data_IF_297269596551
#
_entry.id   IF_297269596551
#
_cell.length_a   1.000
_cell.length_b   1.000
_cell.length_c   1.000
_cell.angle_alpha   90.00
_cell.angle_beta   90.00
_cell.angle_gamma   90.00
#
_symmetry.space_group_name_H-M   'P 1'
#
loop_
_entity.id
_entity.type
_entity.pdbx_description
1 polymer ?
#
# COMPACT_ATOMS: atom_id res chain seq x y z
N UNK A 1 -37.41 0.52 -10.73
CA UNK A 1 -36.00 0.85 -10.40
C UNK A 1 -35.82 2.33 -10.62
N UNK A 2 -36.09 2.90 -9.46
CA UNK A 2 -35.97 4.48 -9.45
C UNK A 2 -34.73 4.97 -9.24
N UNK A 3 -33.67 5.18 -10.28
CA UNK A 3 -32.68 6.00 -10.21
C UNK A 3 -33.00 7.44 -9.30
N UNK A 4 -32.55 7.22 -8.08
CA UNK A 4 -32.47 8.83 -8.01
C UNK A 4 -30.99 9.22 -8.86
N UNK A 5 -31.37 10.05 -9.41
CA UNK A 5 -30.30 10.73 -10.14
C UNK A 5 -29.83 11.35 -8.99
N UNK A 6 -28.43 11.34 -8.82
CA UNK A 6 -27.63 11.95 -8.27
C UNK A 6 -27.03 13.65 -8.23
N UNK A 7 -27.93 14.24 -7.95
CA UNK A 7 -27.45 15.89 -8.21
C UNK A 7 -26.11 16.40 -7.21
N UNK A 8 -25.30 16.87 -7.71
CA UNK A 8 -24.47 17.45 -6.55
C UNK A 8 -25.23 18.74 -5.93
N UNK A 9 -25.71 19.07 -6.98
CA UNK A 9 -26.28 20.38 -5.88
C UNK A 9 -27.43 20.37 -5.35
N UNK A 10 -27.85 18.54 -5.14
CA UNK A 10 -29.36 18.97 -4.05
C UNK A 10 -28.54 19.10 -2.42
N UNK A 11 -27.02 18.95 -2.54
CA UNK A 11 -26.37 18.99 -1.56
C UNK A 11 -25.65 20.52 -1.30
N UNK A 12 -25.54 21.51 -1.86
CA UNK A 12 -25.22 22.74 -2.10
C UNK A 12 -26.34 23.96 -1.79
N UNK A 13 -26.04 24.67 -0.43
CA UNK A 13 -26.83 25.57 0.29
C UNK A 13 -25.66 26.76 -0.39
N UNK A 14 -26.74 27.95 -1.31
CA UNK A 14 -25.85 28.81 -1.48
C UNK A 14 -25.67 29.85 -0.23
N UNK A 15 -24.36 29.63 -0.16
CA UNK A 15 -24.21 30.61 0.85
C UNK A 15 -23.32 30.36 2.30
N UNK A 16 -23.40 28.43 2.72
CA UNK A 16 -23.04 28.11 3.33
C UNK A 16 -21.78 26.91 3.14
N UNK A 17 -20.98 27.23 3.38
CA UNK A 17 -19.86 25.91 3.17
C UNK A 17 -20.27 24.71 3.67
N UNK A 18 -21.25 23.94 3.07
CA UNK A 18 -21.95 22.88 4.00
C UNK A 18 -20.82 21.75 3.60
N UNK A 19 -20.06 21.43 4.75
CA UNK A 19 -19.03 20.11 4.99
C UNK A 19 -20.69 19.13 5.63
N UNK A 20 -20.80 18.34 5.41
CA UNK A 20 -21.87 17.65 5.65
C UNK A 20 -20.82 16.62 6.79
N UNK A 21 -20.23 17.57 6.99
CA UNK A 21 -18.89 16.57 7.94
C UNK A 21 -20.04 16.02 9.76
N UNK A 22 -20.07 15.22 9.79
CA UNK A 22 -21.42 14.64 10.50
C UNK A 22 -20.13 14.27 12.11
N UNK A 23 -19.42 15.79 12.47
CA UNK A 23 -18.74 16.02 13.46
C UNK A 23 -19.22 14.87 14.37
N UNK A 24 -18.23 14.33 15.34
CA UNK A 24 -19.18 13.96 16.59
C UNK A 24 -19.23 15.01 17.47
N UNK A 25 -20.61 14.57 18.00
CA UNK A 25 -20.95 15.20 19.04
C UNK A 25 -19.98 15.57 20.28
N UNK A 26 -18.35 14.59 20.23
CA UNK A 26 -18.30 13.67 21.68
C UNK A 26 -16.65 14.36 21.11
N UNK A 27 -15.54 14.09 21.91
CA UNK A 27 -13.66 14.68 21.88
C UNK A 27 -13.78 13.10 21.51
N UNK A 28 -12.68 13.16 19.69
CA UNK A 28 -12.12 12.09 18.96
C UNK A 28 -11.80 10.87 19.98
N UNK A 29 -10.79 11.23 21.17
CA UNK A 29 -10.66 9.88 22.38
C UNK A 29 -11.48 9.52 22.46
N UNK A 30 -12.92 9.80 22.40
CA UNK A 30 -13.80 9.17 23.55
C UNK A 30 -15.06 8.79 22.35
N UNK A 31 -14.69 8.85 21.30
CA UNK A 31 -16.09 8.80 19.47
C UNK A 31 -15.93 7.11 20.23
N UNK A 32 -15.27 6.15 20.24
CA UNK A 32 -15.14 4.98 20.03
C UNK A 32 -15.45 4.44 21.37
N UNK A 33 -15.25 5.00 22.49
CA UNK A 33 -16.03 4.36 23.81
C UNK A 33 -17.70 4.45 23.80
N UNK A 34 -17.69 6.15 23.38
CA UNK A 34 -19.06 6.53 23.27
C UNK A 34 -20.37 5.21 22.43
N UNK A 35 -19.28 4.81 21.25
CA UNK A 35 -20.08 3.95 20.09
C UNK A 35 -20.36 2.74 20.83
N UNK A 36 -19.23 1.79 21.15
CA UNK A 36 -19.25 1.22 21.89
C UNK A 36 -20.52 0.66 23.00
N UNK A 37 -20.08 1.77 23.95
CA UNK A 37 -21.83 1.33 24.56
C UNK A 37 -23.41 1.58 23.92
N UNK A 38 -23.41 2.61 22.67
CA UNK A 38 -24.30 2.86 21.78
C UNK A 38 -24.70 1.40 20.92
N UNK A 39 -23.67 0.62 21.24
CA UNK A 39 -23.77 -0.46 19.70
C UNK A 39 -24.22 -1.91 20.74
N UNK A 40 -25.11 -2.47 19.59
CA UNK A 40 -25.93 -3.65 20.17
C UNK A 40 -25.14 -4.64 19.62
N UNK A 41 -24.59 -5.04 20.44
CA UNK A 41 -23.53 -6.48 20.28
C UNK A 41 -24.40 -7.80 20.04
N UNK A 42 -23.69 -8.61 19.22
CA UNK A 42 -24.21 -10.31 19.21
C UNK A 42 -24.08 -10.99 20.79
N UNK A 43 -25.17 -11.33 20.75
CA UNK A 43 -24.82 -12.26 21.84
C UNK A 43 -24.07 -13.59 21.47
N UNK A 44 -22.90 -13.83 22.15
CA UNK A 44 -22.05 -15.18 21.41
C UNK A 44 -22.41 -16.05 21.27
N UNK A 45 -23.50 -16.73 21.94
CA UNK A 45 -24.33 -17.92 21.80
C UNK A 45 -25.45 -17.98 20.36
N UNK A 46 -26.15 -16.24 19.55
CA UNK A 46 -26.40 -16.51 17.71
C UNK A 46 -25.25 -16.36 17.20
N UNK A 47 -23.90 -15.84 17.24
CA UNK A 47 -22.88 -15.81 16.06
C UNK A 47 -23.17 -16.67 15.30
N UNK A 48 -23.47 -18.10 15.69
CA UNK A 48 -23.23 -19.28 14.89
C UNK A 48 -24.13 -19.68 14.06
N UNK A 49 -25.27 -18.81 14.06
CA UNK A 49 -26.50 -18.37 13.42
C UNK A 49 -26.32 -17.47 12.49
N UNK A 50 -25.24 -16.49 12.49
CA UNK A 50 -25.11 -15.49 11.18
C UNK A 50 -24.05 -15.89 10.68
N UNK A 51 -23.31 -15.72 9.34
CA UNK A 51 -23.22 -16.05 8.03
C UNK A 51 -22.32 -14.35 7.29
N UNK A 52 -21.22 -14.35 7.26
CA UNK A 52 -20.69 -13.40 7.04
C UNK A 52 -19.50 -13.74 5.84
N UNK A 53 -19.79 -12.99 4.56
CA UNK A 53 -19.38 -12.93 3.24
C UNK A 53 -17.97 -11.96 3.58
N UNK A 54 -16.41 -12.91 3.48
CA UNK A 54 -15.25 -12.29 2.97
C UNK A 54 -15.03 -12.40 1.55
N UNK A 55 -14.94 -11.04 0.55
CA UNK A 55 -14.20 -11.07 -0.73
C UNK A 55 -12.60 -10.35 -0.93
N UNK A 56 -12.03 -11.24 -0.81
CA UNK A 56 -10.03 -11.22 -0.32
C UNK A 56 -10.15 -11.38 0.77
N UNK A 57 -8.60 -12.12 0.65
CA UNK A 57 -7.26 -13.10 1.41
C UNK A 57 -6.66 -12.60 1.60
N UNK A 58 -6.20 -11.48 1.20
CA UNK A 58 -5.10 -10.21 1.82
C UNK A 58 -4.82 -10.15 3.51
N UNK A 59 -3.94 -9.94 3.80
CA UNK A 59 -3.78 -9.18 5.23
C UNK A 59 -5.59 -8.69 5.40
N UNK A 60 -6.09 -7.88 5.40
CA UNK A 60 -7.32 -7.24 5.35
C UNK A 60 -8.52 -8.61 5.73
N UNK A 61 -8.59 -8.85 4.72
CA UNK A 61 -9.51 -10.37 4.35
C UNK A 61 -9.89 -11.09 5.42
N UNK A 62 -8.57 -11.53 5.22
CA UNK A 62 -7.70 -12.59 6.40
C UNK A 62 -7.30 -12.68 7.54
N UNK A 63 -7.38 -11.54 7.74
CA UNK A 63 -7.63 -10.86 9.69
C UNK A 63 -8.89 -10.79 9.81
N UNK A 64 -9.78 -10.05 9.00
CA UNK A 64 -11.13 -10.57 9.15
C UNK A 64 -11.97 -11.42 9.32
N UNK A 65 -11.49 -12.66 8.44
CA UNK A 65 -12.02 -14.07 8.37
C UNK A 65 -11.15 -14.50 9.22
N UNK A 66 -10.00 -14.85 10.04
CA UNK A 66 -9.75 -15.18 11.16
C UNK A 66 -10.49 -15.14 12.61
N UNK A 67 -10.22 -13.23 12.36
CA UNK A 67 -11.08 -12.82 14.05
C UNK A 67 -12.41 -13.05 14.09
N UNK A 68 -13.03 -13.36 12.65
CA UNK A 68 -14.94 -13.39 12.53
C UNK A 68 -14.93 -15.11 13.20
N UNK A 69 -14.07 -16.13 12.33
CA UNK A 69 -14.30 -17.09 12.63
C UNK A 69 -13.92 -17.62 14.23
N UNK A 70 -13.13 -17.03 14.67
CA UNK A 70 -12.59 -17.41 16.21
C UNK A 70 -13.41 -16.68 16.86
N UNK A 71 -14.73 -15.83 16.41
CA UNK A 71 -15.68 -15.18 17.56
C UNK A 71 -17.04 -15.69 16.92
N UNK A 72 -16.90 -16.93 16.41
CA UNK A 72 -17.56 -17.82 16.50
C UNK A 72 -18.81 -17.45 15.26
N UNK A 73 -18.39 -16.55 14.07
CA UNK A 73 -19.28 -16.81 12.84
C UNK A 73 -19.15 -17.55 12.16
N UNK A 74 -20.55 -17.78 11.22
CA UNK A 74 -20.30 -18.72 9.98
C UNK A 74 -19.54 -17.87 8.95
N UNK A 75 -18.31 -18.46 8.32
CA UNK A 75 -17.28 -16.87 7.07
C UNK A 75 -17.33 -17.91 6.06
N UNK A 76 -17.73 -17.14 4.70
CA UNK A 76 -17.73 -17.43 3.51
C UNK A 76 -16.47 -16.90 2.80
N UNK A 77 -15.48 -17.36 2.46
CA UNK A 77 -14.05 -16.26 2.22
C UNK A 77 -13.28 -16.75 0.93
N UNK A 78 -13.60 -15.41 0.00
CA UNK A 78 -13.63 -16.07 -1.74
C UNK A 78 -12.24 -15.18 -1.76
N UNK A 79 -11.49 -15.65 -2.50
CA UNK A 79 -9.98 -15.72 -3.49
C UNK A 79 -9.79 -15.60 -4.41
N UNK A 80 -9.86 -14.55 -4.91
CA UNK A 80 -9.54 -14.48 -7.03
C UNK A 80 -8.40 -15.38 -7.43
N UNK A 81 -7.18 -15.54 -6.43
CA UNK A 81 -5.92 -16.05 -6.90
C UNK A 81 -5.95 -17.81 -6.30
N UNK A 82 -5.32 -17.98 -6.93
CA UNK A 82 -5.47 -20.14 -6.63
C UNK A 82 -4.79 -20.25 -5.11
N UNK A 83 -3.95 -19.34 -3.92
CA UNK A 83 -3.94 -19.27 -3.01
C UNK A 83 -3.71 -17.91 -2.25
N UNK A 84 -4.30 -17.97 -0.84
CA UNK A 84 -4.52 -16.52 0.04
C UNK A 84 -3.44 -15.99 -0.23
N UNK A 85 -1.45 -16.79 -0.03
CA UNK A 85 -0.35 -16.33 0.07
C UNK A 85 -0.23 -15.41 -1.24
N UNK A 86 -0.92 -14.96 -2.24
CA UNK A 86 -0.29 -14.37 -3.13
C UNK A 86 -1.01 -13.25 -3.45
N UNK A 87 -1.50 -12.99 -2.86
CA UNK A 87 -2.45 -11.54 -2.16
C UNK A 87 -1.22 -10.41 -2.43
N UNK A 88 -1.40 -9.23 -2.74
CA UNK A 88 -0.56 -8.04 -3.38
C UNK A 88 0.30 -7.74 -1.67
N UNK A 89 -0.69 -8.26 -0.47
CA UNK A 89 0.45 -7.60 0.81
C UNK A 89 2.14 -8.30 0.54
N UNK A 90 1.90 -9.62 0.25
CA UNK A 90 3.36 -10.33 0.33
C UNK A 90 4.30 -9.22 -0.46
N UNK A 91 3.94 -8.34 -1.23
CA UNK A 91 5.18 -7.58 -1.77
C UNK A 91 5.42 -6.11 -1.16
N UNK A 92 5.02 -6.40 0.27
CA UNK A 92 5.12 -4.97 1.25
C UNK A 92 6.76 -5.23 2.03
N UNK A 93 7.35 -4.38 1.23
CA UNK A 93 8.94 -4.55 2.20
C UNK A 93 8.80 -4.02 3.14
N UNK A 94 8.56 -2.58 3.49
CA UNK A 94 9.00 -1.84 4.13
C UNK A 94 9.26 -1.49 5.61
N UNK A 95 7.86 -2.03 6.34
CA UNK A 95 7.58 -1.84 7.27
C UNK A 95 6.20 -1.68 7.73
N UNK A 96 6.03 -1.74 9.31
CA UNK A 96 4.31 -0.70 9.82
C UNK A 96 4.75 0.14 10.66
N UNK A 97 3.77 0.76 10.70
CA UNK A 97 4.17 2.26 11.74
C UNK A 97 2.85 1.56 12.82
N UNK A 98 3.29 1.94 14.00
CA UNK A 98 2.68 2.19 15.51
C UNK A 98 3.36 3.03 16.30
N UNK A 99 2.20 3.37 17.14
CA UNK A 99 2.66 4.32 18.44
C UNK A 99 2.74 3.66 19.40
N UNK A 100 4.06 2.78 19.67
CA UNK A 100 4.79 1.97 20.92
C UNK A 100 5.55 3.14 21.29
N UNK A 101 6.07 3.81 20.97
CA UNK A 101 7.53 4.77 21.58
C UNK A 101 8.49 3.82 22.58
N UNK A 102 8.92 2.96 22.04
CA UNK A 102 10.24 2.57 22.08
C UNK A 102 11.10 2.84 22.72
N UNK A 103 11.55 3.86 21.23
CA UNK A 103 12.96 4.83 21.64
C UNK A 103 12.78 6.01 22.52
N UNK A 104 11.49 6.31 23.04
CA UNK A 104 11.16 7.36 24.14
C UNK A 104 11.79 8.53 23.68
N UNK A 105 11.43 8.47 21.78
CA UNK A 105 11.70 9.82 21.05
C UNK A 105 10.23 10.57 20.60
N UNK A 106 9.40 10.97 22.14
CA UNK A 106 8.02 11.80 22.16
C UNK A 106 6.90 10.85 20.86
N UNK A 107 7.09 10.05 20.50
CA UNK A 107 6.01 9.30 19.96
C UNK A 107 5.09 9.37 21.20
N UNK A 108 3.23 9.04 19.83
CA UNK A 108 2.37 8.74 20.48
C UNK A 108 1.46 8.44 19.60
N UNK A 109 0.46 8.00 19.84
CA UNK A 109 -1.05 7.66 19.65
C UNK A 109 -1.70 8.97 19.02
N UNK A 110 -1.40 10.53 19.68
CA UNK A 110 -1.63 11.76 18.76
C UNK A 110 -0.77 11.75 17.65
N UNK A 111 0.24 11.68 18.04
CA UNK A 111 1.58 12.37 17.05
C UNK A 111 1.34 11.22 15.29
N UNK A 112 1.02 10.41 15.85
CA UNK A 112 0.98 9.41 14.48
C UNK A 112 -0.62 9.45 13.67
N UNK A 113 -1.44 9.86 14.58
CA UNK A 113 -2.65 10.22 14.29
C UNK A 113 -2.48 11.57 13.24
N UNK A 114 -1.71 12.64 14.24
CA UNK A 114 -1.49 13.92 13.37
C UNK A 114 -0.67 13.75 11.82
N UNK A 115 0.07 12.94 12.41
CA UNK A 115 1.31 12.49 11.23
C UNK A 115 0.68 12.42 10.00
N UNK A 116 -0.49 11.34 9.78
CA UNK A 116 -1.50 11.15 9.50
C UNK A 116 -2.09 11.42 8.38
N UNK A 117 -2.91 12.16 9.58
CA UNK A 117 -4.02 13.07 8.27
C UNK A 117 -3.20 13.80 8.15
N UNK A 118 -1.92 14.96 8.48
CA UNK A 118 -1.55 15.58 7.42
C UNK A 118 -0.61 15.52 6.11
N UNK A 119 -0.42 13.78 6.59
CA UNK A 119 0.38 13.29 5.19
C UNK A 119 -0.83 12.62 4.31
N UNK A 120 -1.84 12.87 4.73
CA UNK A 120 -3.43 12.44 3.76
C UNK A 120 -3.73 14.19 3.40
N UNK A 121 -2.97 14.96 3.71
CA UNK A 121 -3.50 16.17 3.03
C UNK A 121 -5.05 16.97 3.48
N UNK A 122 -5.18 16.21 5.28
CA UNK A 122 -6.40 16.58 5.74
C UNK A 122 -7.70 16.25 5.06
N UNK A 123 -7.46 15.29 4.20
CA UNK A 123 -8.94 14.70 3.83
C UNK A 123 -9.39 13.49 4.19
N UNK A 124 -8.70 12.87 5.50
CA UNK A 124 -9.00 11.94 6.24
C UNK A 124 -10.36 11.63 7.03
N UNK A 125 -10.69 10.84 7.55
CA UNK A 125 -11.89 10.61 8.45
C UNK A 125 -11.25 10.54 9.29
N UNK A 126 -11.00 11.87 10.45
CA UNK A 126 -10.54 11.73 11.41
C UNK A 126 -10.63 10.58 12.46
N UNK A 127 -11.74 10.51 12.91
CA UNK A 127 -12.45 9.45 13.65
C UNK A 127 -12.10 8.15 13.71
N UNK A 128 -11.59 7.55 12.42
CA UNK A 128 -11.05 6.14 12.00
C UNK A 128 -9.31 6.13 12.02
N UNK A 129 -9.00 7.48 11.81
CA UNK A 129 -7.18 7.46 11.86
C UNK A 129 -6.78 7.71 13.12
N UNK A 130 -7.86 7.90 13.95
CA UNK A 130 -7.35 8.03 15.59
C UNK A 130 -7.35 7.18 16.19
N UNK A 131 -8.88 6.21 15.66
CA UNK A 131 -8.72 4.87 16.28
C UNK A 131 -7.67 3.68 15.35
N UNK A 132 -7.18 4.10 14.37
CA UNK A 132 -5.93 3.61 13.95
C UNK A 132 -4.85 3.37 14.67
N UNK A 133 -4.43 4.87 15.09
CA UNK A 133 -3.39 5.07 15.44
C UNK A 133 -3.30 4.76 16.96
N UNK A 134 -4.36 4.81 17.45
CA UNK A 134 -5.25 4.07 19.15
C UNK A 134 -4.78 2.64 19.14
N UNK A 135 -5.03 1.83 18.07
CA UNK A 135 -5.13 0.02 18.01
C UNK A 135 -3.68 -0.40 17.77
N UNK A 136 -3.00 0.43 16.95
CA UNK A 136 -1.85 0.10 16.10
C UNK A 136 -0.41 -0.50 17.32
N UNK A 137 -0.52 -0.39 18.51
CA UNK A 137 0.32 -0.47 19.62
C UNK A 137 0.00 -2.47 19.24
N UNK A 138 -1.35 -2.34 19.67
CA UNK A 138 -1.77 -3.72 19.92
C UNK A 138 -2.01 -5.01 18.78
N UNK A 139 -1.76 -3.90 17.23
CA UNK A 139 -1.97 -4.54 16.04
C UNK A 139 -0.43 -5.30 16.23
N UNK A 140 0.59 -4.82 16.39
CA UNK A 140 1.93 -5.21 16.54
C UNK A 140 1.83 -6.08 18.17
N UNK A 141 1.60 -6.43 18.68
CA UNK A 141 1.40 -7.26 19.87
C UNK A 141 0.84 -8.22 19.17
N UNK A 142 -0.22 -8.60 18.33
CA UNK A 142 -1.12 -9.35 17.82
C UNK A 142 -0.13 -10.13 16.80
N UNK A 143 0.85 -9.13 16.27
CA UNK A 143 1.51 -10.08 15.04
C UNK A 143 2.72 -10.67 15.49
N UNK A 144 3.14 -10.05 16.99
CA UNK A 144 4.30 -11.10 17.35
C UNK A 144 3.63 -11.98 18.28
N UNK A 145 2.55 -12.35 18.55
CA UNK A 145 2.32 -13.13 19.35
C UNK A 145 1.44 -14.71 17.95
N UNK A 146 1.08 -13.68 16.91
CA UNK A 146 0.77 -15.04 15.98
C UNK A 146 2.35 -15.06 14.99
N UNK A 147 3.48 -15.06 15.43
CA UNK A 147 4.63 -15.45 15.29
C UNK A 147 5.65 -15.04 14.05
N UNK A 148 5.05 -13.41 13.84
CA UNK A 148 5.76 -12.39 12.91
C UNK A 148 6.91 -12.38 13.42
N UNK A 149 8.38 -12.49 12.59
CA UNK A 149 9.51 -12.08 13.10
C UNK A 149 9.98 -11.15 12.71
N UNK A 150 9.67 -9.94 13.69
CA UNK A 150 9.79 -8.86 13.36
C UNK A 150 11.30 -8.50 14.24
N UNK A 151 12.68 -7.63 13.75
CA UNK A 151 13.85 -7.26 13.75
C UNK A 151 13.43 -7.09 15.21
N UNK A 152 14.66 -7.38 15.81
CA UNK A 152 14.83 -7.21 17.24
C UNK A 152 15.96 -6.82 17.60
N UNK A 153 16.63 -5.55 18.37
CA UNK A 153 17.86 -5.06 18.72
C UNK A 153 18.50 -6.30 19.74
N UNK A 154 19.59 -5.89 20.68
CA UNK A 154 20.22 -6.80 21.18
C UNK A 154 19.82 -7.14 22.70
N UNK A 155 18.97 -6.17 22.98
CA UNK A 155 18.35 -6.57 24.47
C UNK A 155 16.65 -7.64 24.26
N UNK A 156 16.91 -7.97 22.83
CA UNK A 156 15.33 -8.64 22.73
C UNK A 156 13.87 -7.97 22.00
N UNK A 157 13.95 -6.48 22.44
CA UNK A 157 12.90 -5.71 22.58
C UNK A 157 12.72 -5.23 20.83
N UNK A 158 11.74 -5.06 20.17
CA UNK A 158 11.38 -5.38 18.75
C UNK A 158 12.03 -3.53 18.02
N UNK A 159 12.99 -3.94 17.20
CA UNK A 159 13.78 -3.08 16.47
C UNK A 159 13.04 -1.92 15.98
N UNK A 160 13.36 -0.55 15.52
CA UNK A 160 11.99 0.47 14.63
C UNK A 160 13.23 1.13 14.15
N UNK A 161 12.89 1.83 13.15
CA UNK A 161 13.36 2.73 12.54
C UNK A 161 12.56 4.32 12.16
N UNK A 162 13.41 5.37 11.52
CA UNK A 162 12.53 6.14 11.22
C UNK A 162 12.09 5.80 9.48
N UNK A 163 11.04 6.00 8.72
CA UNK A 163 10.92 5.91 7.34
C UNK A 163 10.13 7.23 6.72
N UNK A 164 10.50 7.23 4.99
CA UNK A 164 9.39 7.94 4.74
C UNK A 164 9.03 8.95 4.92
N UNK A 165 10.23 10.40 5.52
CA UNK A 165 10.14 11.45 5.91
C UNK A 165 9.35 11.09 7.45
N UNK A 166 9.20 10.55 8.07
CA UNK A 166 8.57 10.29 9.88
C UNK A 166 9.63 10.62 10.69
N UNK A 167 9.90 11.35 11.58
CA UNK A 167 10.68 11.94 12.25
C UNK A 167 11.22 10.95 13.49
N UNK A 168 10.17 10.13 13.82
CA UNK A 168 10.49 9.28 15.06
C UNK A 168 10.66 7.73 14.59
N UNK A 169 11.06 7.07 15.29
CA UNK A 169 11.34 5.67 15.30
C UNK A 169 10.42 4.51 15.70
N UNK A 170 9.07 4.72 14.85
CA UNK A 170 7.88 3.83 15.11
C UNK A 170 7.52 2.94 13.57
N UNK A 171 8.54 2.28 12.84
CA UNK A 171 8.48 1.66 11.85
C UNK A 171 8.96 0.16 12.18
N UNK A 172 7.69 -0.66 12.15
CA UNK A 172 8.61 -2.06 12.86
C UNK A 172 8.52 -2.78 11.31
N UNK A 173 9.38 -3.38 11.48
CA UNK A 173 9.92 -4.28 10.16
C UNK A 173 10.43 -5.60 10.44
N UNK A 174 10.54 -6.54 9.46
CA UNK A 174 11.34 -7.65 8.95
C UNK A 174 12.21 -8.04 8.19
N UNK A 175 13.11 -6.99 7.91
CA UNK A 175 14.03 -6.72 6.69
C UNK A 175 13.84 -7.01 5.50
N UNK A 176 12.86 -6.26 4.86
CA UNK A 176 12.34 -6.56 3.71
C UNK A 176 11.61 -7.44 3.29
N UNK A 177 11.10 -8.48 3.96
CA UNK A 177 9.98 -9.20 4.19
C UNK A 177 8.92 -8.99 5.01
N UNK A 178 8.63 -7.71 5.15
CA UNK A 178 7.56 -7.61 6.49
C UNK A 178 5.85 -8.01 5.72
N UNK A 179 5.74 -7.42 4.43
CA UNK A 179 4.36 -7.63 4.10
C UNK A 179 4.39 -9.21 3.88
N UNK A 180 5.15 -10.37 3.45
CA UNK A 180 5.55 -11.97 3.80
C UNK A 180 5.38 -12.38 4.78
N UNK A 181 5.90 -11.64 5.93
CA UNK A 181 5.34 -12.49 7.40
C UNK A 181 4.50 -11.99 7.69
N UNK A 182 4.17 -10.58 7.74
CA UNK A 182 2.74 -10.48 8.23
C UNK A 182 1.42 -11.18 7.42
N UNK A 183 1.99 -11.70 6.37
CA UNK A 183 0.60 -12.35 5.42
C UNK A 183 0.58 -13.87 6.10
N UNK A 184 1.80 -14.25 5.95
CA UNK A 184 2.03 -15.78 6.62
C UNK A 184 1.40 -16.12 7.98
N UNK A 185 1.75 -15.06 8.83
CA UNK A 185 1.00 -15.05 10.13
C UNK A 185 -0.84 -14.91 10.21
N UNK A 186 -0.86 -14.07 9.15
CA UNK A 186 -2.25 -13.99 9.11
C UNK A 186 -2.80 -15.40 8.85
N UNK A 187 -2.21 -15.89 7.49
CA UNK A 187 -2.43 -17.07 7.09
C UNK A 187 -2.65 -18.33 8.02
N UNK A 188 -1.98 -18.20 8.67
CA UNK A 188 -1.66 -19.35 10.23
C UNK A 188 -2.72 -19.14 10.72
N UNK A 189 -3.48 -18.14 11.05
CA UNK A 189 -4.54 -17.90 11.89
C UNK A 189 -5.98 -18.26 10.78
N UNK A 190 -6.02 -17.79 9.83
CA UNK A 190 -6.69 -18.20 9.02
C UNK A 190 -7.25 -20.18 8.88
N UNK A 191 -5.94 -20.51 8.78
CA UNK A 191 -5.81 -22.24 8.61
C UNK A 191 -6.28 -22.95 9.65
N UNK A 192 -5.92 -22.07 11.11
CA UNK A 192 -6.88 -22.61 12.10
C UNK A 192 -8.35 -22.40 11.92
N UNK A 193 -8.66 -21.36 11.52
CA UNK A 193 -10.39 -21.12 11.74
C UNK A 193 -10.67 -22.43 10.28
N UNK A 194 -10.22 -22.23 9.30
CA UNK A 194 -10.74 -23.03 8.08
C UNK A 194 -10.45 -24.96 8.87
N UNK A 195 -9.61 -25.11 9.41
CA UNK A 195 -9.69 -26.35 10.57
C UNK A 195 -10.68 -26.64 11.25
N UNK A 196 -11.37 -25.54 11.84
CA UNK A 196 -12.34 -25.57 12.62
C UNK A 196 -13.18 -25.83 12.60
N UNK A 197 -13.38 -25.56 10.89
CA UNK A 197 -14.96 -25.36 10.47
C UNK A 197 -15.50 -24.37 10.08
N UNK A 198 -14.93 -23.01 10.79
CA UNK A 198 -15.71 -21.66 10.95
C UNK A 198 -15.62 -20.96 10.15
N UNK A 199 -14.56 -21.21 9.31
CA UNK A 199 -14.22 -20.56 7.76
C UNK A 199 -14.31 -21.46 6.84
N UNK A 200 -15.11 -21.19 5.40
CA UNK A 200 -15.12 -21.91 4.13
C UNK A 200 -14.32 -21.14 3.66
N UNK A 201 -13.09 -21.75 2.85
CA UNK A 201 -12.25 -21.10 1.63
C UNK A 201 -12.57 -21.38 0.19
N UNK A 202 -12.71 -20.50 -0.74
CA UNK A 202 -13.27 -20.94 -2.10
C UNK A 202 -12.06 -19.95 -2.68
N UNK A 203 -10.75 -20.89 -3.01
CA UNK A 203 -9.68 -20.67 -4.39
C UNK A 203 -10.23 -19.73 -5.58
N UNK A 204 -9.93 -19.22 -6.57
CA UNK A 204 -9.90 -19.24 -7.71
C UNK A 204 -11.68 -18.91 -8.12
N UNK A 205 -12.33 -17.73 -7.37
CA UNK A 205 -13.48 -17.37 -7.36
C UNK A 205 -13.56 -15.91 -7.49
N UNK A 206 -14.13 -15.25 -9.04
CA UNK A 206 -14.11 -13.84 -8.76
C UNK A 206 -16.15 -13.43 -8.62
N UNK A 207 -15.79 -12.48 -7.58
CA UNK A 207 -16.95 -12.03 -7.20
C UNK A 207 -17.53 -10.82 -8.66
N UNK A 208 -18.55 -11.10 -9.17
CA UNK A 208 -18.90 -10.86 -10.71
C UNK A 208 -20.43 -10.15 -10.34
N UNK A 209 -21.20 -9.89 -9.38
CA UNK A 209 -21.99 -9.23 -8.32
C UNK A 209 -21.92 -9.13 -6.90
N UNK A 210 -22.43 -7.80 -6.09
CA UNK A 210 -23.44 -7.81 -5.54
C UNK A 210 -24.76 -8.30 -5.17
N UNK A 211 -25.15 -9.08 -4.35
CA UNK A 211 -27.23 -9.39 -4.21
C UNK A 211 -27.42 -7.89 -2.83
N UNK A 212 -27.93 -7.48 -3.16
CA UNK A 212 -28.89 -6.46 -2.57
C UNK A 212 -30.26 -6.72 -2.46
N UNK A 213 -30.60 -6.79 -1.49
CA UNK A 213 -32.24 -7.02 -1.36
C UNK A 213 -32.37 -5.91 0.19
N UNK A 214 -33.69 -5.02 -0.76
CA UNK A 214 -34.24 -4.31 0.67
C UNK A 214 -33.11 -3.00 0.78
N UNK A 215 -32.20 -2.66 0.23
CA UNK A 215 -31.50 -1.69 0.34
C UNK A 215 -30.39 -2.20 0.99
N UNK A 216 -30.27 -3.65 1.64
CA UNK A 216 -28.64 -4.16 2.27
C UNK A 216 -28.29 -5.06 1.20
N UNK A 217 -27.30 -5.37 1.49
CA UNK A 217 -25.84 -5.99 0.95
C UNK A 217 -26.24 -7.88 2.09
N UNK A 218 -27.13 -8.86 0.88
CA UNK A 218 -26.83 -10.22 1.09
C UNK A 218 -26.56 -11.19 0.66
N UNK A 219 -25.27 -11.17 -0.17
CA UNK A 219 -24.99 -11.63 -0.33
C UNK A 219 -24.05 -11.39 -1.79
N UNK A 220 -23.20 -12.21 -2.43
CA UNK A 220 -22.42 -12.32 -3.92
C UNK A 220 -22.55 -13.19 -5.07
N UNK A 221 -22.59 -13.01 -6.33
CA UNK A 221 -22.46 -13.96 -7.12
C UNK A 221 -20.97 -13.94 -7.48
N UNK A 222 -20.57 -15.17 -8.00
CA UNK A 222 -19.28 -15.33 -7.60
C UNK A 222 -19.36 -16.29 -9.10
N UNK A 223 -18.08 -15.89 -10.15
CA UNK A 223 -17.66 -17.09 -11.00
C UNK A 223 -16.62 -18.04 -10.42
N UNK A 224 -16.61 -19.38 -10.56
CA UNK A 224 -15.37 -20.21 -10.19
C UNK A 224 -14.18 -20.29 -11.38
N UNK A 225 -13.29 -19.70 -11.25
CA UNK A 225 -12.63 -19.37 -12.43
C UNK A 225 -12.28 -21.01 -13.15
N UNK A 226 -12.09 -21.78 -12.48
CA UNK A 226 -11.46 -23.52 -13.27
C UNK A 226 -12.42 -24.02 -13.51
N UNK A 227 -13.62 -23.94 -13.66
CA UNK A 227 -15.08 -24.35 -14.09
C UNK A 227 -16.11 -23.52 -14.67
N UNK A 228 -15.89 -22.02 -14.70
CA UNK A 228 -17.16 -21.21 -14.97
C UNK A 228 -18.15 -21.12 -14.67
N UNK A 229 -18.21 -22.09 -13.51
CA UNK A 229 -19.82 -21.95 -12.99
C UNK A 229 -20.45 -20.25 -12.44
N UNK A 230 -21.08 -20.36 -12.32
CA UNK A 230 -21.86 -19.01 -12.16
C UNK A 230 -22.40 -19.27 -10.39
N UNK A 231 -22.18 -19.00 -9.35
CA UNK A 231 -22.77 -19.35 -8.02
C UNK A 231 -23.13 -18.41 -7.38
N UNK A 232 -24.17 -17.91 -6.79
CA UNK A 232 -25.10 -17.19 -5.83
C UNK A 232 -24.50 -17.70 -4.58
N UNK A 233 -24.17 -16.37 -3.34
CA UNK A 233 -23.93 -17.36 -1.93
C UNK A 233 -25.00 -15.70 -1.12
N UNK A 234 -25.47 -16.71 0.11
CA UNK A 234 -26.10 -15.42 0.43
C UNK A 234 -25.43 -15.55 2.03
N UNK A 235 -25.56 -14.32 2.85
CA UNK A 235 -25.27 -14.19 4.02
C UNK A 235 -26.04 -12.86 4.87
N UNK A 236 -25.59 -12.78 6.07
CA UNK A 236 -26.27 -11.65 6.65
C UNK A 236 -25.57 -10.17 6.69
N UNK A 237 -24.20 -10.55 6.20
CA UNK A 237 -23.20 -9.18 5.68
C UNK A 237 -22.17 -9.62 4.76
N UNK A 238 -21.52 -9.15 4.10
CA UNK A 238 -20.48 -9.01 2.91
C UNK A 238 -19.38 -7.82 3.39
N UNK A 239 -18.32 -8.34 3.53
CA UNK A 239 -17.29 -7.82 3.86
C UNK A 239 -16.44 -7.63 2.82
N UNK A 240 -15.96 -6.61 1.63
CA UNK A 240 -15.01 -6.33 0.81
C UNK A 240 -13.36 -5.98 1.20
N UNK A 241 -12.64 -6.71 1.29
CA UNK A 241 -11.25 -6.78 1.37
C UNK A 241 -10.51 -7.06 0.25
N UNK A 242 -10.47 -6.60 -0.60
CA UNK A 242 -9.98 -6.81 -2.03
C UNK A 242 -9.11 -5.80 -2.42
N UNK A 243 -8.82 -5.56 -1.57
CA UNK A 243 -7.03 -4.25 -1.62
C UNK A 243 -7.54 -3.18 -2.63
N UNK A 244 -6.49 -2.17 -2.99
CA UNK A 244 -6.40 -1.17 -3.98
C UNK A 244 -6.65 -1.28 -5.47
N UNK A 245 -6.51 -0.45 -6.38
CA UNK A 245 -6.87 -0.39 -7.63
C UNK A 245 -5.94 -0.03 -8.56
N UNK A 246 -4.45 -0.34 -8.12
CA UNK A 246 -3.59 0.55 -8.90
C UNK A 246 -3.60 0.17 -9.77
N UNK A 247 -4.13 -0.62 -10.31
CA UNK A 247 -3.87 -1.38 -12.36
C UNK A 247 -4.87 -1.07 -13.00
N UNK A 248 -5.95 0.25 -12.71
CA UNK A 248 -6.07 1.11 -13.34
C UNK A 248 -5.70 2.27 -13.49
N UNK A 249 -4.35 2.11 -13.09
CA UNK A 249 -3.24 3.26 -13.77
C UNK A 249 -2.02 2.72 -14.97
N UNK A 250 -1.50 3.12 -15.30
CA UNK A 250 -0.61 3.23 -16.38
C UNK A 250 0.46 2.26 -16.01
N UNK A 251 0.90 2.93 -14.65
CA UNK A 251 2.39 2.27 -14.19
C UNK A 251 1.86 1.92 -12.57
N UNK A 252 1.70 0.49 -12.16
CA UNK A 252 1.68 0.30 -11.00
C UNK A 252 2.53 -0.85 -10.40
N UNK A 253 2.87 -0.81 -9.03
CA UNK A 253 3.56 -1.76 -8.54
C UNK A 253 2.81 -2.85 -7.95
N UNK A 254 1.36 -2.98 -8.25
CA UNK A 254 0.35 -3.58 -7.88
C UNK A 254 0.35 -4.83 -8.69
N UNK A 255 0.04 -5.88 -7.67
CA UNK A 255 -0.23 -6.78 -8.59
C UNK A 255 -1.95 -7.02 -9.02
N UNK A 256 -1.59 -7.86 -10.23
CA UNK A 256 -2.50 -7.69 -11.53
C UNK A 256 -4.24 -8.02 -10.66
N UNK A 257 -4.12 -8.38 -9.53
CA UNK A 257 -5.99 -8.64 -8.70
C UNK A 257 -6.23 -7.07 -8.44
N UNK A 258 -5.34 -6.21 -8.49
CA UNK A 258 -5.55 -4.69 -7.59
C UNK A 258 -6.42 -4.39 -8.84
N UNK A 259 -7.22 -4.31 -9.12
CA UNK A 259 -8.18 -4.04 -10.58
C UNK A 259 -9.42 -3.66 -10.22
N UNK A 260 -9.75 -2.79 -9.24
CA UNK A 260 -11.55 -2.10 -8.83
C UNK A 260 -12.59 -3.38 -9.21
N UNK A 261 -12.11 -4.52 -9.63
CA UNK A 261 -13.20 -5.17 -10.11
C UNK A 261 -14.87 -5.16 -9.52
N UNK A 262 -14.35 -5.73 -8.22
CA UNK A 262 -15.38 -5.85 -6.99
C UNK A 262 -15.87 -5.00 -6.04
N UNK A 263 -14.89 -3.56 -5.81
CA UNK A 263 -15.25 -2.43 -5.48
C UNK A 263 -15.91 -1.46 -6.33
N UNK A 264 -15.80 -2.04 -7.83
CA UNK A 264 -16.50 -1.17 -8.55
C UNK A 264 -18.45 -1.46 -8.93
N UNK A 265 -18.26 -2.97 -8.76
CA UNK A 265 -19.61 -3.92 -8.67
C UNK A 265 -20.30 -3.43 -7.77
N UNK A 266 -19.59 -3.47 -6.21
CA UNK A 266 -20.59 -3.01 -5.71
C UNK A 266 -21.24 -1.42 -5.45
N UNK A 267 -20.08 -0.59 -5.65
CA UNK A 267 -20.27 0.75 -6.45
C UNK A 267 -21.37 1.01 -7.16
N UNK A 268 -21.27 0.48 -8.33
CA UNK A 268 -23.02 0.19 -9.32
C UNK A 268 -24.19 -0.44 -8.43
N UNK A 269 -24.12 -1.39 -7.59
CA UNK A 269 -25.10 -1.42 -6.56
C UNK A 269 -25.25 -0.40 -5.62
N UNK A 270 -24.82 0.80 -5.39
CA UNK A 270 -25.29 2.03 -4.10
C UNK A 270 -24.04 1.74 -3.21
N UNK A 271 -23.24 1.30 -3.29
CA UNK A 271 -21.99 1.33 -2.27
C UNK A 271 -20.76 2.88 -2.64
N UNK A 272 -20.89 3.25 -1.41
CA UNK A 272 -20.01 4.71 -1.90
C UNK A 272 -18.46 4.43 -1.99
N UNK A 273 -18.43 5.20 -2.59
CA UNK A 273 -16.39 5.00 -2.73
C UNK A 273 -15.80 6.90 -2.25
N UNK A 274 -15.19 6.03 -0.94
CA UNK A 274 -14.81 6.95 -0.68
C UNK A 274 -13.24 7.28 -1.00
N UNK A 275 -12.53 8.33 -1.33
CA UNK A 275 -11.42 9.32 -1.18
C UNK A 275 -11.03 8.57 -2.62
N UNK A 276 -11.63 8.76 -3.87
CA UNK A 276 -11.14 7.60 -4.85
C UNK A 276 -9.52 8.60 -5.38
N UNK A 277 -9.87 9.69 -4.76
CA UNK A 277 -7.88 10.56 -5.85
C UNK A 277 -6.89 10.36 -5.21
N UNK A 278 -6.96 9.41 -3.36
CA UNK A 278 -6.12 9.03 -2.92
C UNK A 278 -5.11 7.92 -3.45
N UNK A 279 -4.17 8.13 -4.26
CA UNK A 279 -2.94 7.56 -5.03
C UNK A 279 -1.79 7.63 -4.56
N UNK A 280 -1.37 6.98 -3.70
CA UNK A 280 0.26 6.80 -3.22
C UNK A 280 1.38 6.82 -4.18
N UNK A 281 2.40 7.59 -5.15
CA UNK A 281 3.19 7.03 -5.86
C UNK A 281 4.51 7.06 -5.39
N UNK A 282 5.55 5.95 -5.71
CA UNK A 282 6.40 5.05 -4.81
C UNK A 282 7.66 5.55 -6.14
N UNK A 283 8.20 6.50 -5.29
CA UNK A 283 9.75 6.72 -5.99
C UNK A 283 10.76 5.90 -6.62
N UNK A 284 10.92 4.99 -5.66
CA UNK A 284 12.02 3.69 -6.13
C UNK A 284 11.57 2.69 -6.75
N UNK A 285 10.77 2.71 -8.08
CA UNK A 285 10.64 1.69 -8.86
C UNK A 285 11.26 1.30 -9.39
N UNK A 286 11.62 -0.18 -10.00
CA UNK A 286 12.49 -0.64 -11.23
C UNK A 286 11.77 -0.34 -12.82
N UNK A 287 12.23 0.19 -13.66
CA UNK A 287 11.51 0.66 -14.37
C UNK A 287 11.46 -0.79 -15.63
N UNK A 288 10.32 -0.65 -16.30
CA UNK A 288 10.05 -1.98 -16.99
C UNK A 288 11.11 -2.73 -17.77
N UNK A 289 11.29 -3.76 -17.23
CA UNK A 289 12.77 -4.36 -17.82
C UNK A 289 12.41 -5.54 -18.82
N UNK A 290 12.33 -5.73 -20.50
CA UNK A 290 11.79 -6.31 -20.84
C UNK A 290 10.02 -6.63 -21.51
N UNK A 291 9.98 -7.76 -22.32
CA UNK A 291 8.30 -7.98 -22.26
C UNK A 291 7.56 -8.85 -21.28
N UNK A 292 8.29 -9.36 -20.38
CA UNK A 292 7.80 -10.55 -19.80
C UNK A 292 6.91 -10.01 -18.32
N UNK A 293 8.56 -9.01 -18.22
CA UNK A 293 7.62 -8.30 -16.92
C UNK A 293 6.28 -7.68 -16.70
N UNK A 294 5.42 -8.40 -15.69
CA UNK A 294 3.83 -7.92 -15.67
C UNK A 294 3.79 -7.00 -14.44
N UNK A 295 4.28 -6.26 -13.80
CA UNK A 295 4.05 -4.96 -13.06
C UNK A 295 5.78 -4.51 -12.96
N UNK A 296 5.59 -3.47 -12.49
CA UNK A 296 7.03 -3.21 -11.93
C UNK A 296 7.30 -3.18 -10.50
N UNK A 297 8.68 -3.30 -10.46
CA UNK A 297 9.22 -3.96 -9.04
C UNK A 297 9.18 -3.04 -8.43
N UNK A 298 8.94 -3.01 -7.01
CA UNK A 298 9.07 -2.23 -6.20
C UNK A 298 10.28 -2.03 -5.51
N UNK A 299 11.15 -1.45 -5.51
CA UNK A 299 12.38 -1.30 -4.27
C UNK A 299 12.48 -0.49 -3.16
N UNK A 300 13.04 -1.32 -1.88
CA UNK A 300 12.64 -0.42 -0.66
C UNK A 300 13.12 1.35 -0.61
N UNK A 301 12.73 1.96 -0.28
CA UNK A 301 12.72 3.19 0.13
C UNK A 301 13.87 3.54 0.82
N UNK A 302 14.26 2.55 2.01
CA UNK A 302 15.39 2.48 2.59
C UNK A 302 17.18 2.86 1.51
N UNK A 303 16.67 2.50 0.75
CA UNK A 303 17.52 2.80 -0.47
C UNK A 303 18.17 4.14 -0.56
N UNK A 304 17.24 5.01 -0.06
CA UNK A 304 17.60 6.55 -0.55
C UNK A 304 18.08 7.20 1.10
N UNK A 305 18.09 6.14 2.04
CA UNK A 305 18.99 6.19 3.39
C UNK A 305 20.35 6.54 2.61
N UNK A 306 21.05 6.29 1.91
CA UNK A 306 22.43 5.65 1.55
C UNK A 306 22.83 5.98 -0.25
N UNK A 307 21.84 5.89 -0.74
CA UNK A 307 22.02 6.34 -1.76
C UNK A 307 21.40 7.90 -2.56
N UNK A 308 22.46 8.21 -3.35
CA UNK A 308 21.78 9.69 -3.80
C UNK A 308 21.27 9.66 -4.91
N UNK A 309 20.24 10.29 -5.31
CA UNK A 309 19.62 10.64 -6.68
C UNK A 309 19.51 11.57 -7.59
N UNK A 310 20.31 11.23 -8.56
CA UNK A 310 20.73 12.65 -9.38
C UNK A 310 19.98 11.97 -11.19
N UNK A 311 20.25 13.35 -11.76
CA UNK A 311 20.12 13.43 -13.19
C UNK A 311 20.99 13.89 -14.05
N UNK A 312 21.20 14.12 -15.35
CA UNK A 312 22.20 14.46 -16.06
C UNK A 312 21.47 16.07 -16.04
N UNK A 313 22.74 17.52 -16.03
CA UNK A 313 22.66 18.49 -16.20
C UNK A 313 22.20 18.76 -17.75
N UNK A 314 22.40 18.05 -18.34
CA UNK A 314 22.35 18.27 -20.24
C UNK A 314 21.71 16.92 -20.39
N UNK A 315 20.56 16.92 -21.30
CA UNK A 315 19.63 16.11 -21.69
C UNK A 315 20.27 15.37 -23.14
N UNK A 316 21.26 16.03 -23.49
CA UNK A 316 21.98 15.47 -24.33
C UNK A 316 22.91 14.01 -24.02
N UNK A 317 23.03 14.63 -22.31
CA UNK A 317 24.33 13.33 -21.68
C UNK A 317 22.98 12.01 -21.19
N UNK A 318 21.85 12.38 -21.04
CA UNK A 318 20.56 11.50 -20.65
C UNK A 318 21.34 9.88 -21.21
N UNK A 319 21.79 9.99 -22.90
CA UNK A 319 22.10 8.25 -23.62
C UNK A 319 23.18 7.68 -23.00
N UNK A 320 24.02 8.30 -22.06
CA UNK A 320 25.47 8.09 -21.80
C UNK A 320 25.52 7.71 -21.14
N UNK A 321 26.90 6.43 -20.53
CA UNK A 321 27.30 5.41 -19.76
C UNK A 321 26.97 6.80 -18.59
N UNK A 322 26.32 5.88 -17.43
CA UNK A 322 26.18 6.95 -16.04
C UNK A 322 28.10 7.21 -15.33
N UNK A 323 28.73 6.30 -16.05
CA UNK A 323 30.29 6.36 -15.14
C UNK A 323 30.97 7.07 -15.86
N UNK A 324 30.39 7.65 -17.10
CA UNK A 324 31.05 8.92 -18.11
C UNK A 324 30.57 10.20 -17.91
N UNK A 325 29.87 9.99 -16.99
CA UNK A 325 29.08 12.11 -16.51
C UNK A 325 30.28 11.93 -15.19
N UNK A 326 30.50 13.01 -15.43
CA UNK A 326 31.54 13.86 -14.41
C UNK A 326 30.87 14.40 -13.22
N UNK A 327 31.02 14.42 -12.18
CA UNK A 327 30.45 14.78 -11.14
C UNK A 327 29.78 16.34 -11.44
N UNK A 328 30.59 16.90 -11.41
CA UNK A 328 30.14 18.65 -12.09
C UNK A 328 28.80 18.46 -13.03
N UNK A 329 28.47 17.47 -13.94
CA UNK A 329 27.57 17.73 -14.99
C UNK A 329 26.37 16.65 -14.34
N UNK A 330 26.12 16.07 -12.70
CA UNK A 330 25.08 15.54 -12.38
C UNK A 330 24.36 16.65 -11.58
N UNK A 331 22.94 16.59 -11.64
CA UNK A 331 22.25 17.53 -10.74
C UNK A 331 21.44 16.35 -9.74
N UNK A 332 22.10 16.65 -8.43
CA UNK A 332 21.58 16.29 -7.79
C UNK A 332 20.25 16.72 -6.79
N UNK A 333 19.55 16.99 -7.66
CA UNK A 333 17.96 17.72 -7.51
C UNK A 333 17.17 17.86 -6.38
N UNK A 334 17.09 16.59 -5.80
CA UNK A 334 16.35 16.70 -4.30
C UNK A 334 17.23 17.28 -3.19
N UNK A 335 18.53 17.51 -3.56
CA UNK A 335 19.57 18.24 -2.42
C UNK A 335 19.57 19.48 -2.84
N UNK A 336 19.67 19.75 -3.60
CA UNK A 336 19.98 21.44 -4.54
C UNK A 336 18.21 21.89 -4.17
N UNK A 337 16.84 21.66 -4.41
CA UNK A 337 15.75 21.84 -4.01
C UNK A 337 15.47 21.92 -2.40
N UNK A 338 15.82 20.61 -2.13
CA UNK A 338 15.33 20.56 -0.79
C UNK A 338 16.39 20.13 0.33
N UNK A 339 17.28 21.31 0.83
CA UNK A 339 18.58 20.66 1.46
C UNK A 339 18.56 20.28 2.75
N UNK A 340 17.41 20.32 3.30
CA UNK A 340 17.10 20.03 4.71
C UNK A 340 16.77 18.78 4.72
N UNK A 341 16.05 18.00 3.19
CA UNK A 341 15.44 16.73 3.72
C UNK A 341 16.43 15.92 2.64
N UNK A 342 17.19 16.65 1.60
CA UNK A 342 17.67 15.99 0.22
C UNK A 342 17.00 14.72 0.30
N UNK A 343 17.32 13.56 -0.40
CA UNK A 343 17.31 12.25 -0.64
C UNK A 343 16.10 11.50 -0.02
N UNK A 344 15.81 12.09 1.55
CA UNK A 344 14.99 11.77 2.65
C UNK A 344 13.34 12.60 2.47
N UNK A 345 13.26 13.41 1.33
CA UNK A 345 11.93 14.27 1.36
C UNK A 345 10.63 13.17 0.88
N UNK A 346 9.50 13.59 1.36
CA UNK A 346 8.39 12.57 1.32
C UNK A 346 8.27 11.88 0.29
N UNK A 347 7.38 11.02 -0.41
CA UNK A 347 7.31 10.53 -1.22
C UNK A 347 6.75 10.68 -2.77
N UNK A 348 6.09 11.62 -2.22
CA UNK A 348 4.87 12.46 -3.52
C UNK A 348 5.81 13.45 -3.38
N UNK A 349 7.03 14.26 -2.93
CA UNK A 349 7.69 14.83 -3.26
C UNK A 349 9.00 14.64 -4.41
N UNK A 350 9.64 13.16 -3.75
CA UNK A 350 10.38 12.38 -4.60
C UNK A 350 10.18 12.11 -5.83
N UNK A 351 8.76 11.55 -5.92
CA UNK A 351 7.93 11.31 -7.02
C UNK A 351 7.78 12.17 -8.43
N UNK A 352 7.36 13.60 -7.59
CA UNK A 352 7.13 14.24 -8.40
C UNK A 352 8.01 15.25 -9.10
N UNK A 353 9.29 14.84 -8.26
CA UNK A 353 10.55 15.58 -8.91
C UNK A 353 11.39 14.80 -9.89
N UNK A 354 11.31 13.38 -9.27
CA UNK A 354 11.78 12.74 -10.93
C UNK A 354 10.83 12.57 -12.02
N UNK A 355 9.59 12.73 -12.20
CA UNK A 355 8.98 12.77 -13.37
C UNK A 355 8.81 14.37 -13.89
N UNK A 356 9.03 15.57 -12.79
CA UNK A 356 9.55 16.90 -13.34
C UNK A 356 10.60 16.71 -14.81
N UNK A 357 11.95 16.13 -13.65
CA UNK A 357 13.44 15.86 -14.29
C UNK A 357 12.67 14.92 -15.66
N UNK A 358 12.23 13.76 -15.77
CA UNK A 358 11.94 13.44 -17.06
C UNK A 358 11.25 14.15 -17.69
N UNK A 359 10.20 14.92 -17.47
CA UNK A 359 9.08 15.72 -18.32
C UNK A 359 10.04 16.80 -18.89
N UNK A 360 10.82 17.52 -18.87
CA UNK A 360 12.17 18.22 -18.80
C UNK A 360 13.26 17.57 -19.70
N UNK A 361 12.85 16.28 -20.39
CA UNK A 361 13.53 15.96 -21.06
C UNK A 361 15.11 15.07 -20.44
N UNK A 362 15.55 14.96 -19.36
CA UNK A 362 16.85 14.29 -18.67
C UNK A 362 16.47 13.36 -17.96
N UNK A 363 15.40 12.49 -18.19
CA UNK A 363 14.92 11.01 -17.95
C UNK A 363 16.53 10.46 -18.05
N UNK A 364 16.61 9.18 -17.79
CA UNK A 364 17.51 8.31 -18.11
C UNK A 364 16.99 7.18 -18.36
N UNK A 365 18.24 6.14 -18.83
CA UNK A 365 17.37 4.68 -19.65
C UNK A 365 16.77 4.72 -20.53
N UNK A 366 16.74 3.28 -21.57
CA UNK A 366 16.10 3.29 -22.40
C UNK A 366 15.04 4.33 -22.75
N UNK A 367 15.24 4.77 -23.98
CA UNK A 367 14.25 5.42 -24.22
C UNK A 367 12.62 4.44 -25.32
N UNK A 368 11.70 5.15 -24.73
CA UNK A 368 10.36 4.25 -24.85
C UNK A 368 9.51 5.10 -25.86
N UNK A 369 9.07 4.80 -27.32
CA UNK A 369 8.23 5.86 -27.36
C UNK A 369 6.90 5.91 -26.99
N UNK A 370 6.70 7.27 -26.65
CA UNK A 370 5.51 7.44 -26.27
C UNK A 370 4.51 8.16 -27.15
N UNK A 371 2.99 7.77 -27.50
CA UNK A 371 2.01 8.37 -28.19
C UNK A 371 1.36 9.53 -27.43
N UNK A 372 1.63 11.31 -28.03
CA UNK A 372 1.51 12.60 -27.71
C UNK A 372 0.08 12.65 -28.15
N UNK A 373 -0.89 13.49 -27.32
CA UNK A 373 -1.90 13.33 -27.61
C UNK A 373 -2.86 13.91 -29.14
N UNK A 374 -1.27 15.18 -29.76
CA UNK A 374 -1.71 14.82 -31.05
C UNK A 374 -1.48 14.69 -32.05
N UNK A 375 -1.37 12.62 -31.96
CA UNK A 375 -0.96 12.12 -32.28
C UNK A 375 0.48 11.47 -32.60
N UNK A 376 1.35 12.72 -32.55
CA UNK A 376 3.12 12.22 -32.74
C UNK A 376 3.63 11.49 -31.66
N UNK A 377 4.30 10.66 -32.40
CA UNK A 377 5.85 10.04 -31.15
C UNK A 377 6.49 10.75 -30.84
N UNK A 378 6.52 10.27 -29.70
CA UNK A 378 8.27 11.02 -28.80
C UNK A 378 8.81 10.50 -28.17
N UNK A 379 9.87 10.12 -28.26
CA UNK A 379 11.27 9.55 -27.41
C UNK A 379 10.96 10.12 -26.06
N UNK A 380 10.96 9.31 -25.18
CA UNK A 380 10.73 9.54 -23.67
C UNK A 380 11.95 8.54 -23.19
N UNK A 381 12.70 8.92 -21.83
CA UNK A 381 13.40 8.47 -21.32
C UNK A 381 12.41 8.17 -19.90
N UNK A 382 12.35 7.55 -18.96
CA UNK A 382 11.30 7.50 -18.24
C UNK A 382 12.39 6.56 -16.62
N UNK A 383 13.58 7.79 -16.31
CA UNK A 383 14.21 6.85 -15.24
C UNK A 383 14.86 7.87 -14.53
N UNK A 384 15.14 7.58 -13.23
CA UNK A 384 16.35 8.71 -12.76
C UNK A 384 17.53 8.14 -12.35
N UNK A 385 18.66 8.53 -11.47
CA UNK A 385 20.09 7.45 -11.22
C UNK A 385 19.53 7.49 -9.75
N UNK A 386 19.89 6.22 -9.08
CA UNK A 386 19.65 6.10 -7.63
C UNK A 386 21.55 5.48 -7.34
N UNK A 387 22.48 6.46 -6.80
CA UNK A 387 23.92 5.88 -6.88
C UNK A 387 24.27 6.04 -5.63
N UNK A 388 25.33 4.66 -5.42
CA UNK A 388 25.76 4.41 -4.28
C UNK A 388 26.91 4.44 -3.73
N UNK A 389 27.76 5.03 -5.18
CA UNK A 389 29.00 5.40 -4.89
C UNK A 389 29.66 5.98 -3.53
N UNK A 390 28.87 7.13 -3.05
CA UNK A 390 29.46 7.15 -2.32
C UNK A 390 29.34 6.87 -0.65
N UNK A 391 28.09 6.10 -0.68
CA UNK A 391 28.02 4.93 0.97
C UNK A 391 29.00 3.89 0.59
N UNK A 392 29.41 3.63 -0.72
CA UNK A 392 30.19 2.34 -1.02
C UNK A 392 31.66 3.12 -0.57
N UNK A 393 32.17 4.00 -1.03
CA UNK A 393 33.22 4.89 -0.78
C UNK A 393 33.44 4.88 1.23
N UNK A 394 32.62 5.35 1.91
CA UNK A 394 32.36 6.04 3.24
C UNK A 394 31.88 4.24 3.94
N UNK A 395 31.38 3.57 3.59
CA UNK A 395 31.08 2.41 4.16
C UNK A 395 31.71 0.85 3.85
N UNK A 396 32.29 1.39 2.88
CA UNK A 396 33.06 0.07 2.33
C UNK A 396 31.82 -0.91 1.46
N UNK A 397 32.08 -1.65 0.46
CA UNK A 397 31.14 -2.77 -0.30
C UNK A 397 30.46 -3.74 1.02
N UNK A 398 30.89 -4.05 1.92
CA UNK A 398 30.77 -5.25 2.42
C UNK A 398 29.60 -4.25 3.67
N UNK A 399 30.05 -3.00 4.30
CA UNK A 399 28.93 -2.40 4.87
C UNK A 399 27.44 -1.91 4.02
N UNK A 400 27.77 -2.05 2.37
CA UNK A 400 26.48 -1.61 1.83
C UNK A 400 25.68 -2.80 1.62
N UNK A 401 26.88 -4.18 1.52
CA UNK A 401 26.09 -5.26 0.96
C UNK A 401 24.85 -5.73 2.42
N UNK A 402 25.73 -5.42 4.14
CA UNK A 402 25.24 -5.93 4.93
C UNK A 402 23.73 -5.25 5.32
N UNK A 403 23.67 -4.03 4.64
CA UNK A 403 22.76 -2.85 4.36
C UNK A 403 21.47 -3.43 3.55
N UNK A 404 21.71 -3.70 2.45
CA UNK A 404 20.88 -3.47 0.75
C UNK A 404 21.32 -4.74 0.18
N UNK A 405 22.42 -5.83 0.15
CA UNK A 405 23.33 -6.58 -0.37
C UNK A 405 21.39 -7.59 -1.12
N UNK A 406 21.06 -7.82 -0.48
CA UNK A 406 19.47 -8.54 -0.94
C UNK A 406 18.63 -7.91 -2.00
N UNK A 407 18.42 -6.51 -1.88
CA UNK A 407 18.00 -5.32 -2.70
C UNK A 407 18.59 -5.57 -4.14
N UNK A 408 20.16 -5.41 -3.70
CA UNK A 408 21.20 -5.29 -5.17
C UNK A 408 20.93 -6.52 -5.90
N UNK A 409 20.85 -7.70 -5.56
CA UNK A 409 20.56 -8.67 -6.02
C UNK A 409 19.51 -9.04 -7.17
N UNK A 410 18.42 -8.68 -5.71
CA UNK A 410 17.08 -8.51 -6.55
C UNK A 410 16.90 -7.45 -7.89
N UNK A 411 17.89 -6.56 -7.77
CA UNK A 411 17.86 -5.21 -9.04
C UNK A 411 18.83 -6.11 -10.33
N UNK A 412 19.52 -6.82 -9.83
CA UNK A 412 20.80 -7.42 -10.64
C UNK A 412 19.94 -8.34 -11.24
N UNK A 413 18.99 -9.14 -10.80
CA UNK A 413 18.47 -9.83 -11.62
C UNK A 413 17.43 -9.64 -12.01
N UNK A 414 16.64 -8.65 -12.23
CA UNK A 414 16.03 -7.99 -12.96
C UNK A 414 16.54 -7.71 -14.31
N UNK A 415 17.06 -6.55 -13.85
CA UNK A 415 18.14 -5.92 -14.69
C UNK A 415 19.15 -6.03 -15.15
N UNK A 416 19.79 -7.27 -15.42
CA UNK A 416 21.11 -7.21 -15.48
C UNK A 416 22.65 -6.39 -14.63
N UNK A 417 22.54 -5.68 -14.28
CA UNK A 417 22.71 -3.99 -13.70
C UNK A 417 23.53 -4.44 -12.35
N UNK A 418 25.10 -4.02 -12.24
CA UNK A 418 25.62 -4.35 -10.96
C UNK A 418 25.30 -3.09 -9.82
N UNK A 419 24.52 -2.76 -9.20
CA UNK A 419 24.48 -1.46 -8.34
C UNK A 419 25.88 -1.06 -7.27
N UNK A 420 26.46 -2.03 -7.58
CA UNK A 420 27.88 -1.84 -6.70
C UNK A 420 29.19 -1.06 -7.85
N UNK A 421 28.43 -1.10 -9.46
CA UNK A 421 29.21 -0.47 -10.56
C UNK A 421 28.78 0.78 -10.97
N UNK A 422 27.68 0.45 -10.90
CA UNK A 422 26.86 1.34 -11.96
C UNK A 422 25.75 1.89 -10.94
N UNK A 423 24.97 3.22 -11.08
CA UNK A 423 23.91 4.02 -10.49
C UNK A 423 22.72 2.79 -10.96
N UNK A 424 21.95 2.58 -9.86
CA UNK A 424 20.43 2.28 -10.52
C UNK A 424 19.26 3.14 -11.01
N UNK A 425 18.64 2.54 -11.89
CA UNK A 425 17.66 3.28 -12.74
C UNK A 425 16.66 2.58 -11.75
N UNK A 426 15.63 4.21 -11.18
CA UNK A 426 14.32 4.60 -10.89
C UNK A 426 13.49 4.90 -10.94
N UNK A 427 12.17 4.62 -11.27
CA UNK A 427 10.68 5.34 -11.65
C UNK A 427 9.99 5.59 -10.71
N UNK A 428 9.15 6.57 -10.53
CA UNK A 428 8.04 6.78 -10.07
C UNK A 428 7.12 6.18 -10.28
N UNK A 429 6.40 5.12 -9.48
CA UNK A 429 5.19 4.61 -9.81
C UNK A 429 4.02 4.72 -8.87
N UNK A 430 2.82 3.88 -9.46
CA UNK A 430 1.72 4.29 -8.74
C UNK A 430 1.46 2.43 -7.50
N UNK A 431 1.48 2.93 -6.29
CA UNK A 431 1.86 2.00 -5.70
C UNK A 431 0.70 1.84 -4.57
N UNK A 432 0.01 3.03 -4.05
CA UNK A 432 -1.30 2.29 -3.19
C UNK A 432 -2.27 3.24 -3.89
N UNK A 433 -3.13 2.80 -3.52
CA UNK A 433 -4.76 3.69 -3.61
C UNK A 433 -5.55 3.18 -2.65
N UNK A 434 -6.36 4.63 -1.86
CA UNK A 434 -7.56 4.27 -0.74
C UNK A 434 -8.32 4.70 -1.15
N UNK A 435 -9.43 3.81 -1.16
CA UNK A 435 -10.60 4.39 -1.70
C UNK A 435 -11.79 3.35 -1.04
#
# INVERSE_FOLDING_TARGET
>A
MTTTNFNPADYWVDGEDIVDTKAPAVEIDKVWQTRQFQARLVNPANRRKLSVIIVGTGLAGGAAAATLGEAGYNVLNFCYQDSPRRAHSIAAQGGINAAKNYRNDNDSTYRLFYDTVKGGDYRARETNVYRLAEVSANIIDQCVAQGVPFAREYGGLLDTRSFGGVQVQRTFYARGQTGQQLLIGCYQQLERQIEAGTVKMYSRHEMVELIVVDGRARGIVTRNMVNGKIEAWTADAVVLGTGGYGNVFFLSTNAMGCNATAAWRAHRKGAYFGNPCYTQIHPTCIPVHGDTQSKLTLMSESLRNDGRIWVPKKAADCAKDPREIPEEDRDYYLERIYPAFGNLVPRDIASRQAKNMCDEGRGVGPAVAEKQADGTTKQVRRGVYLDFSDAINRLGKDGVSNRYGNLFDMYQQITGENPYEVPMRIYPAVHYTMG
#
